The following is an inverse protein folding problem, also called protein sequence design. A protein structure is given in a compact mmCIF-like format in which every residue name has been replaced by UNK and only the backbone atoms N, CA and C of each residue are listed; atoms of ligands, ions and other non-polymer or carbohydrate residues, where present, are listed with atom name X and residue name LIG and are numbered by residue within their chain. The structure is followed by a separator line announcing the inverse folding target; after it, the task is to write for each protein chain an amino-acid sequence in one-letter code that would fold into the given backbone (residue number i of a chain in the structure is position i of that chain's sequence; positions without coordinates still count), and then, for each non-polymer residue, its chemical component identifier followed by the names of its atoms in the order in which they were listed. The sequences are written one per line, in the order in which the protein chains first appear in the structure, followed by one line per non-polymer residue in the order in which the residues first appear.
data_IF_735502937337
#
_entry.id   IF_735502937337
#
_cell.length_a   1.000
_cell.length_b   1.000
_cell.length_c   1.000
_cell.angle_alpha   90.00
_cell.angle_beta   90.00
_cell.angle_gamma   90.00
#
_symmetry.space_group_name_H-M   'P 1'
#
loop_
_entity.id
_entity.type
_entity.pdbx_description
1 polymer ?
#
# COMPACT_ATOMS: atom_id res chain seq x y z
N UNK A 1 16.95 79.01 -27.83
CA UNK A 1 17.48 77.60 -27.85
C UNK A 1 18.11 77.38 -26.35
N UNK A 2 16.94 76.91 -25.44
CA UNK A 2 17.20 76.81 -24.59
C UNK A 2 15.81 75.36 -23.88
N UNK A 3 14.73 75.17 -24.62
CA UNK A 3 13.69 74.29 -23.78
C UNK A 3 13.55 72.64 -25.34
N UNK A 4 14.50 72.41 -26.46
CA UNK A 4 14.90 71.27 -27.27
C UNK A 4 16.11 70.20 -26.59
N UNK A 5 16.41 71.11 -25.17
CA UNK A 5 17.80 70.14 -25.17
C UNK A 5 17.02 69.27 -23.17
N UNK A 6 16.21 70.14 -22.90
CA UNK A 6 15.66 69.68 -22.06
C UNK A 6 14.71 68.13 -22.25
N UNK A 7 14.18 68.25 -23.77
CA UNK A 7 13.58 67.07 -23.96
C UNK A 7 14.02 65.78 -24.05
N UNK A 8 15.70 65.28 -24.58
CA UNK A 8 16.84 64.30 -24.68
C UNK A 8 16.75 63.64 -23.30
N UNK A 9 16.81 64.69 -22.27
CA UNK A 9 17.57 64.08 -21.31
C UNK A 9 16.19 63.35 -20.14
N UNK A 10 15.05 63.62 -20.10
CA UNK A 10 14.19 62.38 -19.96
C UNK A 10 13.39 61.30 -20.71
N UNK A 11 13.79 61.26 -21.61
CA UNK A 11 14.22 59.97 -22.22
C UNK A 11 14.68 58.97 -21.86
N UNK A 12 15.61 58.79 -21.18
CA UNK A 12 16.98 57.99 -20.83
C UNK A 12 16.98 57.38 -19.50
N UNK A 13 15.59 57.56 -18.65
CA UNK A 13 15.02 57.41 -17.25
C UNK A 13 13.92 55.91 -17.64
N UNK A 14 13.69 55.83 -19.31
CA UNK A 14 12.77 54.60 -18.68
C UNK A 14 13.11 53.40 -20.01
N UNK A 15 14.28 52.74 -19.65
CA UNK A 15 14.54 51.07 -19.52
C UNK A 15 15.17 50.84 -17.95
N UNK A 16 13.56 49.74 -18.25
CA UNK A 16 13.73 49.21 -16.65
C UNK A 16 15.33 48.41 -17.12
N UNK A 17 15.64 48.34 -15.83
CA UNK A 17 17.13 48.08 -15.63
C UNK A 17 16.74 46.67 -15.77
N UNK A 18 17.40 45.33 -16.47
CA UNK A 18 17.23 44.01 -16.46
C UNK A 18 17.84 43.11 -15.47
N UNK A 19 16.95 43.31 -14.08
CA UNK A 19 17.66 42.24 -13.17
C UNK A 19 17.28 41.10 -13.62
N UNK A 20 18.12 40.20 -14.18
CA UNK A 20 18.03 38.52 -14.11
C UNK A 20 17.76 38.15 -13.06
N UNK A 21 16.31 38.43 -12.96
CA UNK A 21 15.27 36.96 -12.46
C UNK A 21 15.56 35.68 -13.46
N UNK A 22 16.26 34.69 -13.20
CA UNK A 22 16.15 33.60 -13.68
C UNK A 22 14.41 33.12 -13.25
N UNK A 23 13.71 33.36 -13.93
CA UNK A 23 12.69 32.87 -14.06
C UNK A 23 13.32 31.32 -13.94
N UNK A 24 13.35 30.74 -13.18
CA UNK A 24 13.26 28.89 -13.08
C UNK A 24 11.84 28.86 -13.93
N UNK A 25 12.38 28.25 -14.99
CA UNK A 25 11.36 27.79 -15.47
C UNK A 25 11.16 26.44 -14.55
N UNK A 26 9.80 26.64 -14.14
CA UNK A 26 8.90 25.72 -12.95
C UNK A 26 8.76 24.58 -13.42
N UNK A 27 9.46 23.66 -14.49
CA UNK A 27 9.44 22.57 -14.48
C UNK A 27 8.07 21.69 -14.03
N UNK A 28 7.35 21.84 -14.25
CA UNK A 28 5.84 21.02 -14.01
C UNK A 28 5.33 21.46 -12.68
N UNK A 29 4.55 22.14 -12.19
CA UNK A 29 3.73 21.98 -11.01
C UNK A 29 3.16 20.73 -10.58
N UNK A 30 3.63 19.60 -10.48
CA UNK A 30 3.69 18.97 -9.55
C UNK A 30 3.32 19.31 -8.01
N UNK A 31 2.14 19.19 -7.38
CA UNK A 31 2.17 19.66 -5.80
C UNK A 31 3.08 18.70 -5.00
N UNK A 32 4.36 18.86 -4.36
CA UNK A 32 5.30 18.47 -3.38
C UNK A 32 4.17 17.32 -2.93
N UNK A 33 4.80 16.22 -2.42
CA UNK A 33 3.91 15.50 -1.88
C UNK A 33 3.95 15.55 -0.08
N UNK A 34 2.82 15.89 0.14
CA UNK A 34 2.65 16.03 1.90
C UNK A 34 2.34 14.79 2.18
N UNK A 35 3.43 14.20 3.00
CA UNK A 35 3.30 13.07 3.71
C UNK A 35 2.48 13.40 5.65
N UNK A 36 1.77 14.81 5.70
CA UNK A 36 1.55 14.41 7.19
C UNK A 36 0.22 14.67 7.42
N UNK A 37 -0.05 13.78 8.35
CA UNK A 37 -1.89 13.74 8.60
C UNK A 37 -1.79 14.08 9.84
N UNK A 38 -2.09 15.11 10.57
CA UNK A 38 -2.48 15.18 11.79
C UNK A 38 -1.00 15.03 12.37
N UNK A 39 -0.99 14.77 13.67
CA UNK A 39 0.34 14.42 14.58
C UNK A 39 1.34 13.62 13.84
N UNK A 40 0.83 12.95 12.64
CA UNK A 40 2.00 11.24 12.42
C UNK A 40 2.39 12.08 11.01
N UNK A 41 3.96 11.59 10.49
CA UNK A 41 4.37 11.72 9.12
C UNK A 41 4.40 10.47 8.78
N UNK A 42 3.51 10.32 7.55
CA UNK A 42 4.16 8.86 6.83
C UNK A 42 5.64 9.06 5.74
N UNK A 43 5.99 7.60 5.99
CA UNK A 43 7.22 7.47 5.11
C UNK A 43 6.71 7.55 3.45
N UNK A 44 7.85 8.14 2.36
CA UNK A 44 7.39 7.88 0.76
C UNK A 44 7.25 6.98 0.66
N UNK A 45 6.63 6.10 -0.17
CA UNK A 45 5.79 7.01 -1.23
C UNK A 45 4.31 7.36 -1.04
N UNK A 46 3.97 7.18 0.08
CA UNK A 46 2.93 7.72 0.68
C UNK A 46 2.88 9.26 0.91
N UNK A 47 1.39 9.35 1.06
CA UNK A 47 0.84 11.02 1.51
C UNK A 47 -0.33 11.02 0.74
N UNK A 48 -0.65 12.85 1.27
CA UNK A 48 -1.88 12.75 1.65
C UNK A 48 -2.17 14.09 0.82
N UNK A 49 -1.70 14.31 -0.23
CA UNK A 49 -1.44 14.96 -1.66
C UNK A 49 -1.33 14.74 -3.01
N UNK A 50 -2.06 15.05 -4.24
CA UNK A 50 -1.88 14.66 -5.28
C UNK A 50 -0.59 14.30 -5.91
N UNK A 51 0.21 15.06 -5.41
CA UNK A 51 1.79 14.65 -6.12
C UNK A 51 2.22 13.65 -5.09
N UNK A 52 1.65 12.88 -4.21
CA UNK A 52 2.77 11.41 -3.85
C UNK A 52 2.13 10.49 -4.50
N UNK A 53 2.94 9.77 -4.58
CA UNK A 53 2.69 8.21 -5.61
C UNK A 53 1.93 7.52 -4.85
N UNK A 54 2.02 7.36 -3.86
CA UNK A 54 0.93 6.59 -3.35
C UNK A 54 -0.11 7.06 -2.52
N UNK A 55 -1.61 7.83 -3.21
CA UNK A 55 -2.20 8.72 -2.15
C UNK A 55 -3.25 7.87 -1.15
N UNK A 56 -3.41 8.25 0.10
CA UNK A 56 -3.74 7.92 1.44
C UNK A 56 -4.64 9.21 1.60
N UNK A 57 -6.16 8.48 2.51
CA UNK A 57 -7.05 9.74 3.22
C UNK A 57 -6.70 9.68 4.65
N UNK A 58 -6.69 11.13 5.31
CA UNK A 58 -6.49 11.14 6.42
C UNK A 58 -7.26 11.79 7.47
N UNK A 59 -7.81 10.80 8.38
CA UNK A 59 -8.52 10.93 9.23
C UNK A 59 -7.47 12.22 10.72
N UNK A 60 -7.51 13.27 10.19
CA UNK A 60 -6.84 14.42 11.02
C UNK A 60 -7.23 14.44 12.79
N UNK A 61 -8.40 13.84 12.90
CA UNK A 61 -9.06 14.03 14.04
C UNK A 61 -8.30 13.20 15.16
N UNK A 62 -7.36 11.81 14.49
CA UNK A 62 -7.01 10.53 15.24
C UNK A 62 -5.63 10.41 14.54
N UNK A 63 -4.91 11.14 13.84
CA UNK A 63 -3.96 11.10 13.14
C UNK A 63 -3.49 10.11 12.35
N UNK A 64 -4.79 9.43 11.86
CA UNK A 64 -4.97 8.30 10.94
C UNK A 64 -4.81 8.46 9.91
N UNK A 65 -3.76 7.43 9.10
CA UNK A 65 -4.09 6.65 7.45
C UNK A 65 -4.96 6.34 7.38
N UNK A 66 -5.52 5.98 6.00
CA UNK A 66 -6.43 5.45 5.53
C UNK A 66 -6.24 4.83 3.82
N UNK A 67 -7.02 4.22 4.00
CA UNK A 67 -6.77 3.89 2.19
C UNK A 67 -7.49 4.14 1.24
N UNK A 68 -7.33 4.31 0.33
CA UNK A 68 -8.14 5.46 -0.24
C UNK A 68 -9.71 4.94 -0.93
N UNK A 69 -9.65 3.78 -1.32
CA UNK A 69 -11.32 3.04 -1.63
C UNK A 69 -11.84 3.28 -0.27
N UNK A 70 -13.23 3.64 -0.03
CA UNK A 70 -14.26 3.69 0.93
C UNK A 70 -14.68 2.68 0.72
N UNK A 71 -15.16 1.39 1.75
CA UNK A 71 -16.33 0.16 1.28
C UNK A 71 -17.58 0.70 1.55
N UNK A 72 -18.31 0.23 0.61
CA UNK A 72 -19.64 0.15 -0.03
C UNK A 72 -21.02 0.68 1.25
N UNK A 73 -20.26 0.16 2.26
CA UNK A 73 -21.06 0.66 3.83
C UNK A 73 -20.64 1.76 4.39
N UNK A 74 -19.41 2.62 3.66
CA UNK A 74 -18.79 3.32 4.11
C UNK A 74 -17.77 3.09 5.22
N UNK A 75 -16.77 2.02 5.02
CA UNK A 75 -16.00 1.46 5.77
C UNK A 75 -14.58 1.44 5.71
N UNK A 76 -14.00 2.43 6.31
CA UNK A 76 -12.74 2.51 6.48
C UNK A 76 -11.24 1.59 6.24
N UNK A 77 -10.51 1.90 5.59
CA UNK A 77 -9.68 0.52 6.10
C UNK A 77 -8.10 1.49 6.93
N UNK A 78 -8.23 1.45 7.78
CA UNK A 78 -7.15 2.15 8.37
C UNK A 78 -5.39 1.72 8.25
N UNK A 79 -4.65 2.44 8.09
CA UNK A 79 -3.12 1.83 8.52
C UNK A 79 -3.06 1.70 9.62
N UNK A 80 -2.27 0.82 9.77
CA UNK A 80 -1.54 0.11 11.33
C UNK A 80 0.02 0.54 11.16
N UNK A 81 0.19 -0.03 10.60
CA UNK A 81 1.93 0.34 10.59
C UNK A 81 2.92 0.14 8.82
N UNK A 82 3.63 1.01 8.56
CA UNK A 82 4.40 0.78 7.53
C UNK A 82 5.86 0.48 8.06
N UNK A 83 6.47 -0.69 7.17
CA UNK A 83 7.61 -1.03 6.99
C UNK A 83 8.23 -0.81 5.86
N UNK A 84 9.46 -0.15 5.76
CA UNK A 84 10.14 0.64 4.85
C UNK A 84 10.81 -0.45 4.37
N UNK A 85 12.08 -1.69 5.01
CA UNK A 85 12.67 -2.52 5.19
C UNK A 85 12.16 -3.70 4.38
N UNK A 86 10.81 -3.64 4.52
CA UNK A 86 9.85 -5.32 3.69
C UNK A 86 9.21 -4.81 2.64
N UNK A 87 9.28 -3.31 2.33
CA UNK A 87 8.38 -2.62 1.31
C UNK A 87 7.00 -3.27 1.83
N UNK A 88 6.70 -3.53 3.05
CA UNK A 88 5.37 -3.48 3.27
C UNK A 88 4.07 -2.13 4.28
N UNK A 89 3.13 -2.06 3.71
CA UNK A 89 2.05 -2.13 5.13
C UNK A 89 1.10 -2.34 5.46
N UNK A 90 0.72 -2.97 7.09
CA UNK A 90 -0.52 -3.64 7.44
C UNK A 90 -1.23 -2.16 7.43
N UNK A 91 -2.42 -2.93 7.47
CA UNK A 91 -4.04 -2.46 7.30
C UNK A 91 -4.95 -3.33 8.20
N UNK A 92 -6.09 -2.40 8.93
CA UNK A 92 -6.77 -3.05 9.56
C UNK A 92 -8.00 -3.66 8.44
N UNK A 93 -8.40 -4.94 8.37
CA UNK A 93 -9.12 -5.41 7.93
C UNK A 93 -10.47 -6.17 8.60
N UNK A 94 -11.10 -5.71 9.76
CA UNK A 94 -11.90 -6.12 11.14
C UNK A 94 -12.72 -7.32 9.95
N UNK A 95 -13.34 -8.15 10.62
CA UNK A 95 -14.24 -9.05 10.22
C UNK A 95 -15.71 -8.65 9.69
N UNK A 96 -16.05 -9.12 8.44
CA UNK A 96 -17.03 -8.41 8.04
C UNK A 96 -17.88 -10.15 7.37
N UNK A 97 -19.56 -9.53 7.40
CA UNK A 97 -20.34 -10.57 6.86
C UNK A 97 -20.98 -10.43 5.08
N UNK A 98 -20.30 -8.73 4.96
CA UNK A 98 -21.24 -8.40 3.87
C UNK A 98 -20.29 -8.16 2.77
N UNK A 99 -18.59 -8.40 3.04
CA UNK A 99 -17.26 -7.62 2.05
C UNK A 99 -17.45 -8.88 0.82
N UNK A 100 -17.80 -8.06 -0.35
CA UNK A 100 -18.13 -9.14 -1.21
C UNK A 100 -16.57 -8.94 -1.53
N UNK A 101 -16.16 -10.27 -2.63
CA UNK A 101 -14.86 -10.21 -3.12
C UNK A 101 -14.34 -9.75 -3.78
N UNK A 102 -15.17 -8.74 -4.92
CA UNK A 102 -14.56 -7.55 -5.67
C UNK A 102 -14.74 -6.66 -4.47
N UNK A 103 -15.31 -6.23 -3.50
CA UNK A 103 -15.32 -5.16 -2.82
C UNK A 103 -13.80 -5.30 -2.27
N UNK A 104 -13.22 -6.26 -1.51
CA UNK A 104 -12.14 -6.88 -0.60
C UNK A 104 -10.88 -6.70 -1.96
N UNK A 105 -11.24 -7.14 -3.20
CA UNK A 105 -10.36 -6.87 -4.25
C UNK A 105 -9.89 -5.19 -4.11
N UNK A 106 -11.04 -4.36 -4.74
CA UNK A 106 -10.51 -3.22 -5.06
C UNK A 106 -10.31 -2.05 -3.74
N UNK A 107 -10.52 -2.74 -2.42
CA UNK A 107 -9.79 -2.17 -1.19
C UNK A 107 -8.45 -2.34 -0.85
N UNK A 108 -8.10 -3.52 -0.92
CA UNK A 108 -6.68 -4.05 -0.91
C UNK A 108 -5.47 -4.32 -2.18
N UNK A 109 -6.30 -3.82 -3.38
CA UNK A 109 -4.90 -3.40 -4.50
C UNK A 109 -5.59 -2.24 -4.88
N UNK A 110 -4.67 -1.47 -4.95
CA UNK A 110 -4.86 -0.15 -5.42
C UNK A 110 -3.58 -0.54 -6.74
N UNK A 111 -3.49 1.12 -7.24
CA UNK A 111 -2.64 1.36 -8.41
C UNK A 111 -1.06 0.95 -7.98
N UNK A 112 -0.58 0.85 -6.96
CA UNK A 112 0.85 0.79 -6.45
C UNK A 112 0.89 0.23 -5.02
N UNK A 113 0.04 -0.72 -4.77
CA UNK A 113 -0.11 -1.65 -3.56
C UNK A 113 -1.10 -2.61 -3.80
N UNK A 114 -0.53 -4.07 -3.28
CA UNK A 114 -1.40 -5.11 -3.46
C UNK A 114 -1.25 -6.36 -2.25
N UNK A 115 -1.85 -7.31 -2.14
CA UNK A 115 -2.04 -8.00 -0.93
C UNK A 115 -0.51 -9.09 -1.10
N UNK A 116 -0.30 -8.59 0.05
CA UNK A 116 1.42 -9.49 0.70
C UNK A 116 1.29 -11.03 0.19
N UNK A 117 1.88 -11.74 -0.25
CA UNK A 117 1.77 -13.53 0.02
C UNK A 117 1.82 -13.76 1.41
N UNK A 118 2.28 -12.86 2.05
CA UNK A 118 2.02 -13.13 3.86
C UNK A 118 0.66 -13.08 4.41
N UNK A 119 -0.34 -12.24 3.66
CA UNK A 119 -1.58 -12.50 3.99
C UNK A 119 -2.75 -13.70 3.59
N UNK A 120 -3.20 -14.23 4.52
CA UNK A 120 -4.12 -15.22 4.30
C UNK A 120 -5.40 -14.65 4.02
N UNK A 121 -6.32 -15.02 3.02
CA UNK A 121 -7.73 -14.56 3.37
C UNK A 121 -8.85 -15.66 3.84
N UNK A 122 -9.59 -15.02 4.24
CA UNK A 122 -10.88 -16.17 4.74
C UNK A 122 -11.90 -15.30 4.07
N UNK A 123 -13.04 -17.07 3.76
CA UNK A 123 -13.99 -16.33 2.64
C UNK A 123 -15.36 -17.58 3.25
N UNK A 124 -16.39 -16.79 2.78
CA UNK A 124 -17.84 -17.18 2.74
C UNK A 124 -18.47 -17.20 1.99
N UNK A 125 -19.77 -17.84 1.80
CA UNK A 125 -21.13 -17.89 1.26
C UNK A 125 -20.22 -18.36 -0.20
N UNK A 126 -21.31 -19.60 -1.17
CA UNK A 126 -21.31 -19.65 -2.29
C UNK A 126 -20.33 -20.55 -2.62
N UNK A 127 -19.35 -20.70 -2.04
CA UNK A 127 -17.85 -21.21 -2.29
C UNK A 127 -17.88 -22.74 -2.64
N UNK A 128 -18.59 -22.99 -3.88
CA UNK A 128 -18.58 -24.23 -4.82
C UNK A 128 -17.14 -24.80 -5.58
N UNK A 129 -16.27 -23.55 -5.64
CA UNK A 129 -14.73 -23.64 -6.07
C UNK A 129 -14.00 -24.22 -5.51
N UNK A 130 -14.25 -24.60 -4.08
CA UNK A 130 -13.00 -24.92 -3.27
C UNK A 130 -12.96 -26.77 -3.52
N UNK A 131 -11.80 -27.02 -3.98
CA UNK A 131 -11.34 -28.50 -4.81
C UNK A 131 -10.47 -28.76 -3.27
N UNK A 132 -10.97 -29.80 -2.59
CA UNK A 132 -10.58 -30.50 -1.07
C UNK A 132 -8.91 -30.61 -1.55
N UNK A 133 -8.51 -31.28 -2.92
CA UNK A 133 -7.51 -31.41 -3.30
C UNK A 133 -6.36 -30.62 -3.85
N UNK A 134 -6.84 -29.49 -4.27
CA UNK A 134 -6.05 -28.29 -4.57
C UNK A 134 -5.05 -27.48 -4.14
N UNK A 135 -3.96 -27.68 -3.69
CA UNK A 135 -3.20 -27.14 -2.78
C UNK A 135 -3.16 -25.18 -2.69
N UNK A 136 -4.15 -24.81 -3.24
CA UNK A 136 -4.07 -23.41 -2.63
C UNK A 136 -5.02 -22.71 -1.84
N UNK A 137 -6.28 -24.38 -1.48
CA UNK A 137 -7.36 -23.22 -0.47
C UNK A 137 -7.18 -24.42 0.79
N UNK A 138 -7.58 -23.74 1.92
CA UNK A 138 -8.10 -24.55 2.90
C UNK A 138 -9.24 -24.67 3.52
N UNK A 139 -9.78 -25.48 4.05
CA UNK A 139 -11.03 -25.17 4.66
C UNK A 139 -11.17 -25.18 6.43
N UNK A 140 -12.06 -24.38 6.66
CA UNK A 140 -11.49 -24.12 8.40
C UNK A 140 -12.94 -24.41 9.10
N UNK A 141 -12.65 -25.50 10.06
CA UNK A 141 -14.17 -25.51 10.38
C UNK A 141 -15.07 -24.03 11.54
N UNK A 142 -15.95 -23.98 11.41
CA UNK A 142 -16.89 -22.77 11.87
C UNK A 142 -16.84 -22.53 13.60
N UNK A 143 -17.04 -23.78 13.77
CA UNK A 143 -16.45 -23.57 15.60
C UNK A 143 -14.98 -23.18 16.41
N UNK A 144 -13.89 -23.19 14.91
CA UNK A 144 -12.86 -22.67 14.95
C UNK A 144 -12.85 -21.33 14.35
N UNK A 145 -13.44 -20.92 14.17
CA UNK A 145 -13.51 -19.69 13.03
C UNK A 145 -14.03 -18.83 13.74
N UNK A 146 -15.47 -19.28 14.54
CA UNK A 146 -16.46 -17.94 15.44
C UNK A 146 -15.49 -17.73 16.55
N UNK A 147 -14.66 -18.91 17.43
CA UNK A 147 -13.64 -18.44 18.24
C UNK A 147 -12.75 -17.68 18.00
N UNK A 148 -12.36 -17.59 16.72
CA UNK A 148 -11.35 -16.72 16.48
C UNK A 148 -11.73 -15.41 16.47
N UNK A 149 -13.20 -15.45 15.54
CA UNK A 149 -13.85 -14.03 15.43
C UNK A 149 -14.60 -13.93 16.53
N UNK A 150 -14.16 -13.41 17.57
CA UNK A 150 -15.03 -13.07 18.75
C UNK A 150 -15.96 -12.03 18.45
N UNK A 151 -15.59 -10.84 17.53
CA UNK A 151 -16.08 -9.47 17.22
C UNK A 151 -17.31 -9.83 16.07
N UNK A 152 -16.98 -10.65 15.34
CA UNK A 152 -17.92 -10.89 14.53
C UNK A 152 -19.30 -12.09 14.44
N UNK A 153 -20.68 -11.75 14.58
CA UNK A 153 -20.81 -13.26 14.68
C UNK A 153 -22.05 -12.55 13.59
N UNK A 154 -21.66 -13.22 12.15
CA UNK A 154 -22.04 -13.58 11.18
C UNK A 154 -23.46 -14.48 11.30
N UNK A 155 -24.58 -14.00 11.33
CA UNK A 155 -25.90 -14.48 11.08
C UNK A 155 -25.87 -15.35 9.81
N UNK A 156 -26.81 -16.77 9.60
CA UNK A 156 -26.21 -17.63 8.96
C UNK A 156 -25.42 -18.48 8.80
N UNK A 157 -24.56 -18.69 10.19
CA UNK A 157 -23.38 -19.84 10.04
C UNK A 157 -23.84 -20.98 10.83
N UNK A 158 -25.03 -21.14 10.42
CA UNK A 158 -25.62 -22.48 11.24
C UNK A 158 -27.28 -22.06 11.13
N UNK A 159 -27.77 -22.63 10.08
CA UNK A 159 -29.07 -23.32 9.91
C UNK A 159 -29.78 -23.97 8.82
N UNK A 160 -28.07 -24.35 8.28
CA UNK A 160 -28.43 -25.60 6.79
C UNK A 160 -27.55 -26.99 7.91
N UNK A 161 -28.38 -28.07 7.55
CA UNK A 161 -27.65 -29.23 8.20
C UNK A 161 -26.36 -29.67 8.09
N UNK A 162 -25.67 -28.64 6.94
CA UNK A 162 -24.13 -28.95 7.08
C UNK A 162 -23.28 -28.04 7.32
N UNK A 163 -22.31 -28.55 7.91
CA UNK A 163 -21.53 -27.60 8.94
C UNK A 163 -20.89 -26.58 7.93
N UNK A 164 -21.36 -25.69 8.21
CA UNK A 164 -20.78 -24.24 6.89
C UNK A 164 -19.35 -24.52 7.10
N UNK A 165 -18.34 -24.14 6.30
CA UNK A 165 -16.88 -24.49 6.31
C UNK A 165 -16.53 -22.78 5.67
N UNK A 166 -15.97 -22.21 6.42
CA UNK A 166 -14.77 -21.24 5.92
C UNK A 166 -13.73 -21.31 5.18
N UNK A 167 -13.22 -21.33 3.74
CA UNK A 167 -12.79 -20.90 3.08
C UNK A 167 -11.67 -20.43 3.42
N UNK A 168 -10.25 -20.57 3.17
CA UNK A 168 -9.41 -19.45 2.99
C UNK A 168 -7.76 -19.95 1.98
N UNK A 169 -7.73 -18.79 1.88
CA UNK A 169 -6.85 -18.94 0.58
C UNK A 169 -5.39 -18.00 1.51
N UNK A 170 -4.24 -18.59 0.93
CA UNK A 170 -2.80 -17.73 0.94
C UNK A 170 -2.39 -18.23 -0.01
N UNK A 171 -0.94 -17.40 -0.06
CA UNK A 171 -0.09 -17.98 -0.97
C UNK A 171 0.93 -18.97 -0.38
N UNK A 172 1.38 -19.37 -1.40
CA UNK A 172 2.27 -20.83 -0.97
C UNK A 172 3.88 -19.72 -0.32
N UNK A 173 4.25 -20.05 0.15
CA UNK A 173 5.98 -19.49 0.27
C UNK A 173 6.77 -20.46 -0.75
N UNK A 174 7.56 -19.89 -1.39
CA UNK A 174 7.94 -20.53 -2.45
C UNK A 174 9.19 -21.32 -1.53
N UNK A 175 9.15 -22.86 -2.46
CA UNK A 175 10.66 -23.47 -1.67
C UNK A 175 12.13 -22.58 -2.59
N UNK A 176 12.40 -21.93 -1.86
CA UNK A 176 13.87 -21.86 -2.19
C UNK A 176 14.09 -21.07 -3.80
N UNK A 177 14.82 -19.98 -4.24
CA UNK A 177 15.67 -19.78 -4.90
C UNK A 177 14.95 -19.26 -6.25
N UNK A 178 13.76 -19.19 -6.36
CA UNK A 178 12.92 -18.25 -7.95
C UNK A 178 11.56 -17.99 -7.67
N UNK A 179 11.17 -17.01 -7.74
CA UNK A 179 10.47 -16.51 -8.88
C UNK A 179 10.26 -14.64 -8.11
N UNK A 180 10.34 -13.83 -8.83
CA UNK A 180 9.82 -12.25 -8.10
C UNK A 180 8.20 -12.38 -7.89
N UNK A 181 7.53 -13.16 -8.73
CA UNK A 181 6.33 -13.20 -9.25
C UNK A 181 5.68 -14.04 -7.93
N UNK A 182 6.69 -14.10 -6.45
CA UNK A 182 5.01 -15.36 -5.00
C UNK A 182 5.48 -13.96 -4.36
N UNK A 183 5.52 -12.32 -4.32
CA UNK A 183 5.78 -11.71 -3.88
C UNK A 183 3.73 -11.02 -3.42
N UNK A 184 3.05 -11.41 -3.85
CA UNK A 184 1.50 -10.92 -3.49
C UNK A 184 1.03 -11.78 -3.86
N UNK A 185 -0.48 -11.93 -3.22
CA UNK A 185 -1.48 -12.42 -3.93
C UNK A 185 -2.52 -12.66 -5.00
N UNK A 186 -2.46 -13.63 -5.42
CA UNK A 186 -3.07 -13.61 -6.97
C UNK A 186 -4.74 -13.89 -7.07
N UNK A 187 -5.50 -12.63 -7.36
CA UNK A 187 -6.82 -12.79 -6.99
C UNK A 187 -7.91 -13.58 -7.79
N UNK A 188 -7.04 -13.85 -8.77
CA UNK A 188 -7.71 -14.95 -9.70
C UNK A 188 -7.94 -16.41 -8.77
N UNK A 189 -7.17 -16.65 -7.67
CA UNK A 189 -7.24 -17.97 -6.78
C UNK A 189 -8.00 -17.34 -5.85
N UNK A 190 -8.46 -16.38 -5.54
CA UNK A 190 -9.47 -15.89 -4.70
C UNK A 190 -11.06 -16.04 -5.31
N UNK A 191 -11.03 -15.66 -6.54
CA UNK A 191 -12.10 -15.35 -7.65
C UNK A 191 -12.62 -17.13 -8.01
N UNK A 192 -11.38 -17.93 -7.85
CA UNK A 192 -11.50 -19.09 -8.60
C UNK A 192 -12.82 -19.88 -7.32
N UNK A 193 -12.50 -19.81 -6.28
CA UNK A 193 -13.10 -20.60 -4.88
C UNK A 193 -14.73 -20.30 -5.37
N UNK A 194 -14.90 -19.24 -5.67
CA UNK A 194 -16.79 -18.42 -6.19
C UNK A 194 -17.29 -18.51 -4.90
N UNK A 195 -16.18 -17.57 -3.99
CA UNK A 195 -17.30 -17.44 -2.56
C UNK A 195 -18.01 -16.05 -2.94
N UNK A 196 -18.64 -15.97 -1.93
CA UNK A 196 -19.30 -14.65 -2.21
C UNK A 196 -18.59 -13.73 -1.75
N UNK A 197 -18.14 -13.46 -0.53
CA UNK A 197 -17.89 -12.71 0.72
C UNK A 197 -16.38 -13.20 1.52
N UNK A 198 -15.67 -12.18 1.43
CA UNK A 198 -14.52 -12.13 2.22
C UNK A 198 -14.63 -11.67 3.80
N UNK A 199 -14.22 -12.52 4.48
CA UNK A 199 -14.74 -12.99 6.02
C UNK A 199 -13.78 -11.89 6.42
N UNK A 200 -12.17 -12.38 6.84
CA UNK A 200 -11.38 -11.55 7.06
C UNK A 200 -10.10 -11.77 6.79
N UNK A 201 -9.13 -11.27 7.31
CA UNK A 201 -7.52 -11.97 6.67
C UNK A 201 -6.73 -12.47 8.22
N UNK A 202 -5.63 -13.10 8.14
CA UNK A 202 -4.77 -12.90 8.76
C UNK A 202 -3.30 -12.58 7.96
N UNK A 203 -2.18 -12.18 8.82
CA UNK A 203 -1.00 -11.99 8.92
C UNK A 203 -0.18 -12.39 9.70
N UNK A 204 0.79 -13.28 8.77
CA UNK A 204 2.30 -14.38 9.79
C UNK A 204 2.98 -13.24 9.71
N UNK A 205 2.99 -13.38 10.98
CA UNK A 205 4.12 -12.36 11.89
C UNK A 205 5.21 -13.08 12.88
N UNK A 206 6.51 -12.82 12.45
CA UNK A 206 7.66 -13.79 12.64
C UNK A 206 8.15 -13.14 13.94
N UNK A 207 8.34 -13.48 15.06
CA UNK A 207 8.71 -13.03 16.45
C UNK A 207 10.08 -12.83 16.50
N UNK A 208 10.91 -12.44 16.98
CA UNK A 208 12.49 -12.25 17.36
C UNK A 208 12.95 -13.54 18.00
N UNK A 209 11.83 -14.13 18.40
CA UNK A 209 12.01 -15.10 19.33
C UNK A 209 12.14 -16.25 18.28
N UNK A 210 12.04 -16.19 16.82
CA UNK A 210 11.54 -17.10 15.60
C UNK A 210 10.17 -17.96 15.70
N UNK A 211 9.28 -17.62 16.34
CA UNK A 211 7.86 -17.86 17.02
C UNK A 211 7.22 -17.59 15.69
N UNK A 212 6.37 -17.90 14.99
CA UNK A 212 5.32 -17.52 14.27
C UNK A 212 3.74 -17.40 14.75
N UNK A 213 3.54 -16.20 14.51
CA UNK A 213 2.02 -16.34 15.17
C UNK A 213 1.03 -15.63 13.89
N UNK A 214 -0.10 -15.48 13.97
CA UNK A 214 -1.11 -15.25 13.38
C UNK A 214 -1.97 -13.93 13.83
N UNK A 215 -2.06 -12.70 12.95
CA UNK A 215 -2.58 -11.77 13.55
C UNK A 215 -3.83 -11.69 12.43
N UNK A 216 -5.04 -11.84 13.23
CA UNK A 216 -6.54 -11.90 12.50
C UNK A 216 -6.91 -9.91 12.49
N UNK A 217 -7.68 -10.03 11.70
CA UNK A 217 -8.19 -8.92 10.93
C UNK A 217 -7.16 -7.68 10.72
N UNK A 218 -6.41 -8.15 9.92
CA UNK A 218 -5.18 -7.53 9.70
C UNK A 218 -4.57 -8.29 8.16
N UNK A 219 -4.19 -7.27 7.12
CA UNK A 219 -3.91 -7.68 5.67
C UNK A 219 -2.52 -6.80 6.03
N UNK A 220 -1.38 -7.72 5.01
CA UNK A 220 -0.25 -7.20 5.05
C UNK A 220 -0.42 -7.06 2.43
N UNK A 221 0.10 -5.67 3.01
CA UNK A 221 0.03 -5.01 1.39
C UNK A 221 1.29 -4.56 1.27
N UNK A 222 2.10 -5.07 0.00
CA UNK A 222 3.10 -4.81 -0.68
C UNK A 222 3.07 -3.52 -1.59
N UNK A 223 4.03 -2.97 -2.06
CA UNK A 223 4.11 -1.67 -2.70
C UNK A 223 4.95 -1.64 -3.79
N UNK A 224 4.53 -0.64 -4.54
CA UNK A 224 5.82 -0.58 -5.27
C UNK A 224 5.94 1.16 -6.20
N UNK A 225 6.35 1.53 -6.92
CA UNK A 225 6.73 2.53 -7.71
C UNK A 225 6.71 2.18 -9.25
N UNK A 226 6.37 3.05 -10.39
CA UNK A 226 6.08 2.10 -11.55
C UNK A 226 7.37 2.82 -12.16
N UNK A 227 7.59 1.64 -13.01
CA UNK A 227 9.04 1.67 -13.58
C UNK A 227 10.04 0.72 -13.03
N UNK A 228 10.85 0.34 -14.12
CA UNK A 228 12.47 -0.20 -13.50
C UNK A 228 13.89 0.73 -12.55
N UNK A 229 13.96 -0.02 -11.78
CA UNK A 229 15.42 -0.01 -11.33
C UNK A 229 16.19 1.21 -12.56
N UNK A 230 16.24 0.59 -14.03
CA UNK A 230 16.98 0.86 -14.89
C UNK A 230 16.03 2.30 -15.73
N UNK A 231 15.17 2.54 -15.24
CA UNK A 231 14.76 3.52 -15.95
C UNK A 231 14.80 5.02 -15.34
N UNK A 232 15.46 4.64 -14.14
CA UNK A 232 15.95 5.97 -13.26
C UNK A 232 15.07 7.01 -12.73
N UNK A 233 13.72 6.92 -13.01
CA UNK A 233 12.52 8.07 -12.78
C UNK A 233 12.45 8.39 -11.65
N UNK A 234 12.44 7.34 -10.60
CA UNK A 234 12.28 8.01 -9.08
C UNK A 234 13.66 6.62 -8.53
N UNK A 235 14.25 7.41 -7.87
CA UNK A 235 16.23 7.47 -7.34
C UNK A 235 16.13 6.69 -6.05
N UNK A 236 16.87 5.54 -5.65
CA UNK A 236 16.85 5.50 -4.49
C UNK A 236 18.19 6.01 -4.19
N UNK A 237 18.11 6.35 -2.65
CA UNK A 237 18.86 7.52 -2.21
C UNK A 237 20.55 6.61 -1.93
N UNK A 238 21.65 7.37 -1.53
CA UNK A 238 22.85 6.78 -1.40
C UNK A 238 22.86 6.03 0.14
N UNK A 239 23.34 5.10 -0.66
CA UNK A 239 23.48 3.93 0.91
C UNK A 239 21.73 2.80 0.12
N UNK A 240 21.22 2.99 -0.47
CA UNK A 240 19.89 2.58 -0.89
C UNK A 240 20.33 1.52 -1.98
N UNK A 241 19.54 0.25 -2.01
CA UNK A 241 19.84 -0.67 -3.03
C UNK A 241 18.03 -0.46 -3.61
N UNK A 242 18.41 -0.77 -5.26
CA UNK A 242 17.33 -0.96 -5.96
C UNK A 242 16.58 -2.32 -6.15
N UNK A 243 15.21 -2.93 -6.34
CA UNK A 243 14.86 -4.00 -6.91
C UNK A 243 13.46 -3.72 -7.45
N UNK A 244 13.48 -4.27 -8.68
CA UNK A 244 12.59 -4.60 -9.45
C UNK A 244 11.48 -5.52 -8.98
N UNK A 245 10.12 -5.11 -8.97
CA UNK A 245 9.15 -5.74 -8.20
C UNK A 245 8.34 -6.13 -9.43
N UNK A 246 7.34 -7.45 -9.64
CA UNK A 246 6.61 -7.71 -10.54
C UNK A 246 5.05 -7.46 -9.87
N UNK A 247 4.65 -6.95 -10.53
CA UNK A 247 2.84 -6.16 -9.70
C UNK A 247 2.16 -7.14 -9.99
N UNK A 248 1.03 -7.72 -9.31
CA UNK A 248 0.11 -8.17 -9.55
C UNK A 248 -0.52 -8.23 -10.78
N UNK A 249 -1.14 -7.26 -11.56
CA UNK A 249 -1.17 -6.84 -12.63
C UNK A 249 -0.13 -7.50 -14.03
N UNK A 250 1.27 -7.43 -13.97
CA UNK A 250 1.84 -8.30 -14.37
C UNK A 250 2.93 -6.94 -15.09
N UNK A 251 2.55 -5.87 -15.00
CA UNK A 251 3.60 -4.51 -15.21
C UNK A 251 4.77 -4.53 -13.84
N UNK A 252 6.06 -4.14 -14.42
CA UNK A 252 6.99 -3.73 -13.56
C UNK A 252 6.92 -2.63 -13.13
N UNK A 253 7.47 -2.74 -11.74
CA UNK A 253 7.46 -1.67 -10.90
C UNK A 253 8.77 -1.45 -9.98
N UNK A 254 9.04 -0.97 -9.32
CA UNK A 254 10.46 -0.59 -8.16
C UNK A 254 10.30 -0.38 -7.01
N UNK A 255 11.16 -0.84 -6.42
CA UNK A 255 11.35 -0.26 -4.38
C UNK A 255 12.84 -0.16 -4.39
N UNK A 256 12.99 0.79 -3.28
CA UNK A 256 14.01 0.93 -2.83
C UNK A 256 14.36 0.70 -1.59
N UNK A 257 15.40 0.09 -1.25
CA UNK A 257 15.94 -0.76 0.33
C UNK A 257 16.96 0.06 0.92
N UNK A 258 17.19 0.48 2.15
CA UNK A 258 18.55 1.09 3.02
C UNK A 258 19.23 0.36 3.15
N UNK A 259 20.86 -0.42 3.01
CA UNK A 259 21.58 -0.80 3.53
C UNK A 259 21.15 -1.27 5.31
N UNK A 260 21.76 -2.76 5.11
CA UNK A 260 21.46 -3.53 6.62
C UNK A 260 21.98 -2.48 7.24
N UNK A 261 21.34 -2.41 8.44
CA UNK A 261 21.49 -1.45 9.81
C UNK A 261 20.84 0.24 10.00
N UNK A 262 20.62 0.66 8.59
CA UNK A 262 20.01 1.75 8.02
C UNK A 262 18.62 1.94 8.60
N UNK A 263 18.44 3.30 8.49
CA UNK A 263 16.40 2.87 8.85
C UNK A 263 16.31 4.49 7.44
N UNK A 264 14.79 4.45 7.12
CA UNK A 264 14.55 5.35 6.45
C UNK A 264 13.55 4.58 5.08
N UNK A 265 13.30 5.86 4.05
CA UNK A 265 12.27 4.73 3.04
C UNK A 265 12.98 4.35 1.77
N UNK A 266 14.47 4.47 1.73
CA UNK A 266 15.30 4.27 0.57
C UNK A 266 15.47 5.34 -0.49
N UNK A 267 14.61 6.55 -0.47
CA UNK A 267 14.34 7.68 -1.91
C UNK A 267 14.68 8.59 -1.39
N UNK A 268 15.13 8.87 -2.73
CA UNK A 268 15.74 10.29 -2.91
C UNK A 268 14.72 11.42 -3.15
N UNK A 269 13.76 10.86 -3.13
CA UNK A 269 12.67 12.48 -3.03
C UNK A 269 11.67 12.24 -2.07
N UNK A 270 12.23 11.14 -0.94
CA UNK A 270 11.67 10.98 0.63
C UNK A 270 13.52 11.30 1.54
N UNK A 271 12.79 10.89 2.74
CA UNK A 271 14.12 11.03 3.66
C UNK A 271 15.00 9.99 3.75
N UNK A 272 14.93 8.91 2.74
CA UNK A 272 16.48 8.64 2.55
C UNK A 272 17.32 7.31 3.34
N UNK A 273 18.25 7.33 3.36
CA UNK A 273 18.61 6.28 4.35
C UNK A 273 19.67 6.89 5.19
N UNK A 274 19.25 6.53 6.76
CA UNK A 274 19.96 7.32 7.64
C UNK A 274 20.48 6.24 8.68
N UNK A 275 21.18 6.51 9.42
CA UNK A 275 21.76 5.62 10.61
C UNK A 275 20.71 5.90 11.65
N UNK A 276 20.23 4.69 12.37
CA UNK A 276 19.22 4.92 13.64
C UNK A 276 19.77 5.13 14.68
N UNK A 277 19.25 5.97 15.29
CA UNK A 277 19.44 6.37 16.90
C UNK A 277 19.23 5.21 17.71
N UNK A 278 20.57 4.59 18.17
CA UNK A 278 20.32 3.39 19.32
C UNK A 278 19.66 4.00 20.66
#
# INVERSE_FOLDING_TARGET
MHHFFLFLFLLVFLLPHETSYSTAIASGGGDLCSRRCGGTTVPYPFGFSPGCPIVLSCDASISTPILPYIGDNGTMYRVIAFNSTTSTVVVGLPPSCSRSVPEARRVLSGDNYGVSSRTGLFLRGGCSGINASAAAGCSVPMGVMSRLLRTAQCVGLGNDTSPAAVACVASRPANSTAAVHDQFLLWEKVEKQKCDDVLTSTVLVLTVEGTATLEFGEAELGWWLNGTCADGVERCAANATCTDVQTPGGELGHRCECAAGMEGDGFSAGDGCYLGES
#
